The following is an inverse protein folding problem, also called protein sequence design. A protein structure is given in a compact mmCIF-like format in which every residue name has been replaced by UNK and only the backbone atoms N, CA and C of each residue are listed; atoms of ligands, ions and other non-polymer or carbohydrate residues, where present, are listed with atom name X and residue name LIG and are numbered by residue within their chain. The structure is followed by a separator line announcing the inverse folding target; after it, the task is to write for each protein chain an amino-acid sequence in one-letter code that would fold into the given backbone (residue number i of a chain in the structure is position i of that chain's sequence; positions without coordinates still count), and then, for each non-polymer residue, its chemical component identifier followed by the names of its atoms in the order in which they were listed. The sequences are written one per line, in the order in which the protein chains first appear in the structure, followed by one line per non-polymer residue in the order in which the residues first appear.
data_IF_499989609381
#
_entry.id   IF_499989609381
#
_cell.length_a   1.000
_cell.length_b   1.000
_cell.length_c   1.000
_cell.angle_alpha   90.00
_cell.angle_beta   90.00
_cell.angle_gamma   90.00
#
_symmetry.space_group_name_H-M   'P 1'
#
loop_
_entity.id
_entity.type
_entity.pdbx_description
1 polymer ?
#
# COMPACT_ATOMS: atom_id res chain seq x y z
N UNK A 1 -22.40 0.48 3.88
CA UNK A 1 -22.77 1.89 4.20
C UNK A 1 -22.65 2.19 5.28
N UNK A 2 -21.74 3.54 4.97
CA UNK A 2 -21.45 4.98 5.85
C UNK A 2 -23.21 5.41 6.33
N UNK A 3 -23.61 5.09 7.85
CA UNK A 3 -24.96 6.24 7.73
C UNK A 3 -25.65 5.55 6.86
N UNK A 4 -25.76 5.01 6.43
CA UNK A 4 -27.14 4.19 5.74
C UNK A 4 -26.82 4.80 3.81
N UNK A 5 -25.65 5.00 3.72
CA UNK A 5 -25.45 5.52 2.27
C UNK A 5 -24.63 4.41 1.85
N UNK A 6 -24.97 3.75 0.64
CA UNK A 6 -24.21 3.22 -0.01
C UNK A 6 -23.05 3.78 -0.88
N UNK A 7 -21.49 3.33 -0.37
CA UNK A 7 -20.66 4.37 -1.01
C UNK A 7 -20.05 3.04 -2.31
N UNK A 8 -19.68 2.04 -2.02
CA UNK A 8 -19.99 0.99 -3.67
C UNK A 8 -21.15 0.40 -3.90
N UNK A 9 -21.25 0.35 -5.18
CA UNK A 9 -22.59 0.02 -5.67
C UNK A 9 -22.21 -0.62 -7.01
N UNK A 10 -22.76 -2.39 -6.98
CA UNK A 10 -22.52 -3.13 -8.15
C UNK A 10 -21.07 -3.58 -9.11
N UNK A 11 -19.87 -3.27 -7.73
CA UNK A 11 -18.42 -3.37 -7.72
C UNK A 11 -18.34 -4.57 -8.84
N UNK A 12 -17.82 -4.80 -9.92
CA UNK A 12 -17.23 -5.81 -10.62
C UNK A 12 -15.76 -5.49 -10.74
N UNK A 13 -14.91 -6.47 -10.20
CA UNK A 13 -13.54 -5.78 -10.23
C UNK A 13 -12.60 -7.17 -9.89
N UNK A 14 -11.54 -7.13 -10.46
CA UNK A 14 -10.47 -7.94 -10.28
C UNK A 14 -9.25 -7.68 -10.72
N UNK A 15 -8.45 -8.15 -9.56
CA UNK A 15 -6.97 -7.82 -10.36
C UNK A 15 -6.22 -8.94 -10.13
N UNK A 16 -5.35 -9.54 -10.68
CA UNK A 16 -4.43 -10.24 -10.99
C UNK A 16 -3.13 -10.15 -10.48
N UNK A 17 -2.50 -11.24 -10.05
CA UNK A 17 -0.90 -11.47 -10.11
C UNK A 17 0.22 -11.07 -11.06
N UNK A 18 0.75 -10.06 -10.78
CA UNK A 18 2.13 -9.28 -11.52
C UNK A 18 1.05 -8.46 -12.68
N UNK A 19 -0.20 -7.82 -12.59
CA UNK A 19 -1.00 -6.74 -12.85
C UNK A 19 -0.94 -5.43 -12.07
N UNK A 20 0.40 -5.26 -12.37
CA UNK A 20 0.33 -3.50 -11.39
C UNK A 20 -0.90 -2.31 -11.86
N UNK A 21 -1.59 -2.21 -10.92
CA UNK A 21 -2.97 -1.43 -11.22
C UNK A 21 -2.96 -0.20 -10.18
N UNK A 22 -3.85 0.89 -11.11
CA UNK A 22 -4.09 2.26 -10.73
C UNK A 22 -5.71 2.31 -10.57
N UNK A 23 -5.71 2.42 -9.34
CA UNK A 23 -7.08 3.01 -9.22
C UNK A 23 -6.93 5.03 -8.89
N UNK A 24 -8.04 5.48 -10.12
CA UNK A 24 -8.33 6.79 -10.06
C UNK A 24 -9.65 7.50 -9.68
N UNK A 25 -9.64 8.50 -8.27
CA UNK A 25 -11.02 8.96 -8.17
C UNK A 25 -11.05 9.90 -7.28
N UNK A 26 -11.75 10.86 -7.08
CA UNK A 26 -11.63 12.01 -6.22
C UNK A 26 -12.11 11.58 -4.81
N UNK A 27 -11.41 12.12 -4.23
CA UNK A 27 -11.80 12.48 -2.55
C UNK A 27 -13.31 11.94 -2.14
N UNK A 28 -13.60 10.52 -1.28
CA UNK A 28 -15.08 10.26 -0.58
C UNK A 28 -15.42 9.61 -1.67
N UNK A 29 -15.39 8.89 -2.96
CA UNK A 29 -15.87 8.00 -4.15
C UNK A 29 -15.94 6.83 -3.92
N UNK A 30 -14.94 6.26 -2.47
CA UNK A 30 -15.05 4.92 -1.87
C UNK A 30 -13.64 3.98 -2.12
N UNK A 31 -12.28 5.22 -2.52
CA UNK A 31 -11.31 4.38 -2.87
C UNK A 31 -11.09 3.21 -1.34
N UNK A 32 -10.72 4.51 -0.25
CA UNK A 32 -10.72 3.44 0.99
C UNK A 32 -11.65 2.31 1.65
N UNK A 33 -12.97 2.36 1.29
CA UNK A 33 -13.82 1.80 1.53
C UNK A 33 -13.30 0.08 0.81
N UNK A 34 -13.01 0.25 -0.10
CA UNK A 34 -12.57 -0.70 -1.28
C UNK A 34 -11.15 -1.17 -0.85
N UNK A 35 -10.34 -0.37 -0.34
CA UNK A 35 -9.09 -1.06 0.29
C UNK A 35 -9.13 -2.02 1.42
N UNK A 36 -10.16 -1.15 2.40
CA UNK A 36 -10.50 -2.03 3.71
C UNK A 36 -11.47 -3.32 3.37
N UNK A 37 -12.21 -3.55 2.56
CA UNK A 37 -12.50 -4.71 2.15
C UNK A 37 -11.53 -5.64 1.48
N UNK A 38 -10.06 -5.49 0.72
CA UNK A 38 -9.52 -5.80 0.15
C UNK A 38 -8.33 -6.34 1.58
N UNK A 39 -8.52 -5.50 2.66
CA UNK A 39 -7.07 -5.82 3.60
C UNK A 39 -8.51 -6.25 4.70
N UNK A 40 -9.43 -6.54 4.62
CA UNK A 40 -10.22 -7.42 5.75
C UNK A 40 -10.69 -6.54 6.53
N UNK A 41 -10.20 -5.31 6.88
CA UNK A 41 -10.74 -4.39 7.53
C UNK A 41 -12.18 -4.05 7.98
N UNK A 42 -12.99 -4.01 7.31
CA UNK A 42 -14.10 -3.73 6.87
C UNK A 42 -15.10 -5.04 6.70
N UNK A 43 -16.59 -5.59 7.91
CA UNK A 43 -17.26 -6.07 8.12
C UNK A 43 -17.99 -6.20 6.73
N UNK A 44 -18.60 -5.89 6.01
CA UNK A 44 -18.71 -5.57 5.07
C UNK A 44 -18.62 -6.99 3.83
N UNK A 45 -17.20 -7.17 3.82
CA UNK A 45 -16.20 -8.19 3.28
C UNK A 45 -16.75 -9.46 3.23
N UNK A 46 -17.82 -10.40 4.81
CA UNK A 46 -18.55 -10.91 4.81
C UNK A 46 -19.92 -10.91 4.12
N UNK A 47 -20.08 -10.29 3.78
CA UNK A 47 -21.53 -9.85 3.19
C UNK A 47 -22.07 -9.64 1.34
N UNK A 48 -20.32 -9.90 1.10
CA UNK A 48 -20.53 -9.40 -0.57
C UNK A 48 -19.44 -10.43 -0.72
N UNK A 49 -19.48 -10.66 -2.05
CA UNK A 49 -18.45 -11.85 -2.77
C UNK A 49 -17.38 -11.27 -2.83
N UNK A 50 -16.56 -11.52 -1.82
CA UNK A 50 -15.44 -11.15 -2.02
C UNK A 50 -13.82 -12.08 -1.89
N UNK A 51 -13.43 -12.21 -2.99
CA UNK A 51 -12.29 -13.05 -2.87
C UNK A 51 -11.04 -12.78 -3.03
N UNK A 52 -10.14 -13.18 -2.09
CA UNK A 52 -8.55 -12.55 -1.70
C UNK A 52 -7.50 -13.64 -1.96
N UNK A 53 -6.38 -13.69 -2.91
CA UNK A 53 -6.07 -14.51 -3.25
C UNK A 53 -6.58 -16.03 -4.18
N UNK A 54 -7.63 -15.72 -4.56
CA UNK A 54 -8.25 -17.00 -4.90
C UNK A 54 -9.02 -17.87 -4.16
N UNK A 55 -9.24 -17.01 -2.67
CA UNK A 55 -10.44 -17.90 -1.22
C UNK A 55 -11.26 -16.49 -0.98
N UNK A 56 -12.48 -17.04 -0.94
CA UNK A 56 -13.64 -16.22 -0.45
C UNK A 56 -13.61 -15.98 0.78
N UNK A 57 -13.61 -14.96 1.11
CA UNK A 57 -13.95 -14.08 2.66
C UNK A 57 -15.00 -14.95 3.77
N UNK A 58 -14.82 -15.37 4.28
CA UNK A 58 -15.29 -15.93 5.49
C UNK A 58 -15.67 -17.72 5.22
N UNK A 59 -14.19 -18.41 4.48
CA UNK A 59 -14.46 -19.85 4.03
C UNK A 59 -13.76 -20.39 4.86
N UNK A 60 -13.26 -19.73 6.52
CA UNK A 60 -13.00 -20.11 7.17
C UNK A 60 -11.18 -20.06 7.42
N UNK A 61 -10.49 -18.67 6.46
CA UNK A 61 -9.26 -18.37 6.59
C UNK A 61 -8.99 -17.17 7.54
N UNK A 62 -8.06 -17.48 8.53
CA UNK A 62 -7.37 -15.75 9.18
C UNK A 62 -7.12 -14.99 8.40
N UNK A 63 -7.72 -13.97 8.95
CA UNK A 63 -7.70 -12.14 8.94
C UNK A 63 -5.65 -12.32 8.51
N UNK A 64 -4.92 -12.57 9.49
CA UNK A 64 -3.86 -12.72 9.66
C UNK A 64 -3.56 -13.34 8.25
N UNK A 65 -3.65 -14.40 7.80
CA UNK A 65 -3.20 -14.93 6.73
C UNK A 65 -3.06 -14.78 5.33
N UNK A 66 -4.15 -13.56 5.47
CA UNK A 66 -4.29 -12.53 4.71
C UNK A 66 -3.13 -11.48 4.83
N UNK A 67 -3.27 -10.92 5.71
CA UNK A 67 -2.44 -9.51 5.92
C UNK A 67 -0.68 -9.89 6.07
N UNK A 68 -0.65 -11.01 6.61
CA UNK A 68 0.91 -11.64 6.11
C UNK A 68 1.51 -11.34 4.20
N UNK A 69 0.47 -11.70 3.69
CA UNK A 69 0.66 -11.55 2.48
C UNK A 69 0.45 -10.01 1.42
N UNK A 70 -0.19 -9.28 2.57
CA UNK A 70 -0.56 -7.64 2.19
C UNK A 70 1.02 -6.66 2.88
N UNK A 71 1.64 -5.83 1.64
CA UNK A 71 1.72 -4.82 2.43
C UNK A 71 1.31 -3.50 2.14
N UNK A 72 0.87 -2.47 3.01
CA UNK A 72 -0.02 -1.43 2.63
C UNK A 72 0.55 0.09 3.38
N UNK A 73 0.91 0.75 2.79
CA UNK A 73 1.46 2.06 2.91
C UNK A 73 -0.50 2.87 2.77
N UNK A 74 -0.37 3.62 3.97
CA UNK A 74 -1.38 4.81 4.24
C UNK A 74 -1.02 5.84 4.77
N UNK A 75 -1.62 6.85 4.78
CA UNK A 75 -1.29 8.23 5.69
C UNK A 75 -1.59 7.88 7.36
N UNK A 76 -2.33 6.73 7.78
CA UNK A 76 -2.76 6.35 8.71
C UNK A 76 -0.96 5.72 9.30
N UNK A 77 -0.76 4.90 8.92
CA UNK A 77 0.96 4.05 8.70
C UNK A 77 1.84 5.50 9.16
N UNK A 78 2.10 6.27 8.32
CA UNK A 78 2.68 7.87 8.50
C UNK A 78 2.59 8.26 9.82
N UNK A 79 1.57 8.57 10.18
CA UNK A 79 1.34 8.77 11.47
C UNK A 79 1.56 8.28 12.54
N UNK A 80 1.56 6.82 12.40
CA UNK A 80 2.16 6.45 13.79
C UNK A 80 2.94 6.26 13.89
N UNK A 81 4.05 6.00 12.80
CA UNK A 81 5.76 5.64 12.92
C UNK A 81 5.93 7.42 13.59
N UNK A 82 5.47 8.45 12.78
CA UNK A 82 5.87 9.59 13.37
C UNK A 82 5.55 10.01 15.12
N UNK A 83 4.73 9.57 15.73
CA UNK A 83 4.34 9.71 16.72
C UNK A 83 5.31 8.37 17.41
N UNK A 84 5.93 7.22 17.12
CA UNK A 84 6.33 6.54 17.86
C UNK A 84 7.72 7.33 19.26
N UNK A 85 8.51 8.31 18.67
CA UNK A 85 9.50 8.46 19.15
C UNK A 85 10.54 8.25 18.18
N UNK A 86 12.07 8.23 18.28
CA UNK A 86 13.32 7.63 18.06
C UNK A 86 13.37 6.66 17.34
N UNK A 87 13.25 6.48 16.47
CA UNK A 87 13.19 4.55 15.79
C UNK A 87 14.73 5.06 14.64
N UNK A 88 15.47 3.87 14.40
CA UNK A 88 16.19 4.01 13.51
C UNK A 88 15.62 3.39 12.28
N UNK A 89 15.73 4.35 10.67
CA UNK A 89 15.78 3.53 9.48
C UNK A 89 15.49 2.38 9.86
N UNK A 90 16.50 1.37 10.15
CA UNK A 90 16.91 -0.04 10.07
C UNK A 90 15.78 -0.96 10.93
N UNK A 91 15.09 -0.29 12.10
CA UNK A 91 14.40 -0.69 13.20
C UNK A 91 12.86 -0.97 12.54
N UNK A 92 12.68 0.40 11.50
CA UNK A 92 11.36 0.67 10.72
C UNK A 92 11.19 -0.59 9.43
N UNK A 93 12.76 -0.69 8.80
CA UNK A 93 12.45 -1.57 8.08
C UNK A 93 11.93 -3.38 8.36
N UNK A 94 12.81 -3.51 9.57
CA UNK A 94 12.75 -4.72 10.50
C UNK A 94 11.58 -4.70 10.86
N UNK A 95 10.73 -4.27 11.69
CA UNK A 95 9.49 -3.96 11.84
C UNK A 95 8.27 -4.69 10.99
N UNK A 96 8.46 -4.23 9.23
CA UNK A 96 8.10 -4.72 8.19
C UNK A 96 7.96 -6.14 8.09
N UNK A 97 8.55 -7.14 8.74
CA UNK A 97 8.93 -8.81 8.77
C UNK A 97 7.59 -9.11 9.84
N UNK A 98 7.19 -8.27 10.89
CA UNK A 98 6.71 -8.63 12.10
C UNK A 98 5.30 -7.86 11.78
N UNK A 99 4.84 -7.07 10.63
CA UNK A 99 3.62 -6.41 10.78
C UNK A 99 3.86 -5.34 11.94
N UNK A 100 4.36 -5.18 12.82
CA UNK A 100 3.99 -4.12 13.84
C UNK A 100 4.62 -2.59 14.04
N UNK A 101 3.70 -2.12 14.66
CA UNK A 101 4.47 -0.52 14.83
C UNK A 101 5.99 -0.69 15.67
N UNK A 102 6.88 -0.26 15.58
CA UNK A 102 8.25 -0.56 16.01
C UNK A 102 8.72 -1.84 15.84
N UNK A 103 10.07 -2.28 16.64
CA UNK A 103 10.83 -3.37 16.70
C UNK A 103 10.80 -4.04 17.79
N UNK A 104 10.03 -5.27 18.26
CA UNK A 104 10.27 -5.63 19.34
C UNK A 104 10.59 -7.32 19.42
N UNK A 105 10.89 -7.65 18.47
CA UNK A 105 11.70 -9.16 18.31
C UNK A 105 12.91 -8.46 17.91
N UNK A 106 14.08 -9.79 18.20
CA UNK A 106 15.18 -10.03 17.93
C UNK A 106 15.62 -10.48 16.21
N UNK A 107 15.95 -9.38 15.50
CA UNK A 107 15.77 -9.76 14.03
C UNK A 107 16.60 -10.60 13.55
N UNK A 108 16.97 -11.56 12.53
CA UNK A 108 17.54 -12.73 11.96
C UNK A 108 18.35 -11.85 11.14
N UNK A 109 19.43 -12.64 10.59
CA UNK A 109 20.35 -12.17 9.73
C UNK A 109 19.95 -12.25 8.59
N UNK A 110 19.13 -12.79 7.78
CA UNK A 110 18.48 -13.12 6.80
C UNK A 110 17.84 -11.44 6.57
N UNK A 111 17.14 -11.20 7.76
CA UNK A 111 16.33 -9.70 7.64
C UNK A 111 16.87 -8.64 7.57
N UNK A 112 18.11 -8.74 8.11
CA UNK A 112 19.06 -7.47 8.32
C UNK A 112 19.78 -7.37 6.56
N UNK A 113 20.53 -8.54 6.23
CA UNK A 113 20.55 -8.64 4.83
C UNK A 113 19.63 -7.86 3.53
N UNK A 114 18.30 -8.09 3.98
CA UNK A 114 16.95 -7.63 3.33
C UNK A 114 16.72 -6.09 3.27
N UNK A 115 17.09 -5.74 4.55
CA UNK A 115 17.01 -4.06 5.03
C UNK A 115 18.10 -3.35 4.01
N UNK A 116 19.34 -4.41 3.55
CA UNK A 116 20.53 -3.36 3.00
C UNK A 116 20.54 -3.87 2.17
N UNK A 117 19.33 -4.54 1.13
CA UNK A 117 19.47 -4.64 -0.33
C UNK A 117 18.12 -3.70 -0.57
N UNK A 118 17.26 -3.67 0.13
CA UNK A 118 16.42 -2.36 0.01
C UNK A 118 16.38 -1.14 -0.03
N UNK A 119 17.43 -0.72 1.34
CA UNK A 119 17.98 0.45 1.32
C UNK A 119 19.07 1.00 -0.06
N UNK A 120 19.73 0.01 -0.50
CA UNK A 120 20.65 -0.27 -1.70
C UNK A 120 20.12 0.32 -2.80
N UNK A 121 18.94 -0.47 -3.14
CA UNK A 121 17.84 0.01 -4.23
C UNK A 121 17.13 1.18 -4.55
N UNK A 122 16.99 1.32 -3.07
CA UNK A 122 16.56 3.00 -2.86
C UNK A 122 17.63 4.14 -2.81
N UNK A 123 18.57 3.93 -2.79
CA UNK A 123 19.88 4.35 -2.80
C UNK A 123 19.88 5.68 -1.29
N UNK A 124 19.64 5.19 -0.02
CA UNK A 124 19.25 5.19 0.89
C UNK A 124 20.44 4.47 1.73
N UNK A 125 21.27 3.96 1.71
CA UNK A 125 21.96 2.73 2.64
C UNK A 125 22.42 3.80 3.63
N UNK A 126 23.28 5.43 3.37
CA UNK A 126 23.76 6.59 4.19
C UNK A 126 22.35 6.43 5.86
N UNK A 127 21.53 6.06 5.21
CA UNK A 127 20.52 6.50 6.19
C UNK A 127 20.11 5.44 7.05
N UNK A 128 20.53 4.35 7.19
CA UNK A 128 20.29 3.07 7.93
C UNK A 128 20.29 3.12 9.18
N UNK A 129 21.21 3.99 9.73
CA UNK A 129 21.54 4.33 11.24
C UNK A 129 21.13 5.68 12.08
N UNK A 130 20.24 6.07 10.85
CA UNK A 130 19.67 7.47 10.95
C UNK A 130 18.08 7.76 11.99
N UNK A 131 17.58 8.24 12.26
CA UNK A 131 16.12 8.74 13.23
C UNK A 131 15.45 9.07 12.26
N UNK A 132 14.74 8.04 12.34
CA UNK A 132 13.15 8.11 11.12
C UNK A 132 12.48 9.51 10.85
N UNK A 133 12.28 9.97 11.96
CA UNK A 133 11.87 11.66 12.53
C UNK A 133 12.51 12.42 11.99
N UNK A 134 13.68 12.27 11.75
CA UNK A 134 14.98 13.75 11.66
C UNK A 134 14.93 13.41 9.52
N UNK A 135 14.41 12.23 9.01
CA UNK A 135 14.27 12.76 7.61
C UNK A 135 13.29 13.36 6.86
N UNK A 136 13.60 14.01 5.65
CA UNK A 136 12.81 14.61 4.88
C UNK A 136 11.15 13.91 4.84
N UNK A 137 9.77 14.12 4.71
CA UNK A 137 8.58 13.88 4.30
C UNK A 137 8.51 12.95 3.25
N UNK A 138 9.31 12.93 1.99
CA UNK A 138 9.28 12.23 0.77
C UNK A 138 10.00 11.37 1.35
N UNK A 139 11.40 10.86 2.13
CA UNK A 139 12.41 10.07 2.75
C UNK A 139 11.71 9.11 3.54
N UNK A 140 10.80 9.36 4.13
CA UNK A 140 10.15 8.65 5.64
C UNK A 140 8.81 8.04 4.91
N UNK A 141 8.19 8.64 3.66
CA UNK A 141 7.26 8.18 2.55
C UNK A 141 7.85 6.98 1.87
N UNK A 142 9.41 7.26 1.57
CA UNK A 142 9.97 5.83 0.74
C UNK A 142 10.32 5.01 1.74
N UNK A 143 10.90 5.40 3.07
CA UNK A 143 11.29 4.32 4.09
C UNK A 143 9.91 2.98 4.55
N UNK A 144 8.78 4.02 4.69
CA UNK A 144 7.57 3.61 4.54
C UNK A 144 7.13 2.28 3.36
N UNK A 145 7.12 2.74 2.34
CA UNK A 145 6.65 2.25 1.36
C UNK A 145 7.99 0.79 1.18
N UNK A 146 9.27 0.44 1.40
CA UNK A 146 10.17 -0.28 1.60
C UNK A 146 9.57 -1.15 2.55
N UNK A 147 9.38 -0.64 4.12
CA UNK A 147 8.94 -1.60 4.98
C UNK A 147 8.03 -2.17 4.52
N UNK A 148 7.20 -1.62 3.77
CA UNK A 148 6.04 -2.55 3.67
C UNK A 148 5.72 -3.88 2.08
N UNK A 149 7.02 -3.69 1.65
CA UNK A 149 7.75 -4.67 0.84
C UNK A 149 8.35 -5.32 1.07
N UNK A 150 9.35 -4.98 2.22
CA UNK A 150 10.47 -5.74 2.53
C UNK A 150 10.19 -7.59 2.98
N UNK A 151 8.45 -7.91 3.35
CA UNK A 151 8.64 -9.60 3.50
C UNK A 151 8.13 -9.62 2.22
N UNK A 152 8.16 -9.42 1.06
CA UNK A 152 7.91 -9.59 -0.58
C UNK A 152 6.07 -10.19 -0.41
N UNK A 153 5.30 -9.14 -0.29
CA UNK A 153 3.99 -9.52 0.13
C UNK A 153 3.62 -9.79 -1.27
N UNK A 154 2.58 -10.67 -1.68
CA UNK A 154 2.07 -10.95 -2.81
C UNK A 154 1.39 -9.81 -3.67
N UNK A 155 0.60 -8.63 -2.36
CA UNK A 155 0.20 -7.54 -3.05
C UNK A 155 0.31 -6.42 -2.01
N UNK A 156 0.91 -5.26 -2.55
CA UNK A 156 1.55 -4.31 -2.04
C UNK A 156 0.45 -3.11 -2.55
N UNK A 157 -0.33 -2.56 -1.90
CA UNK A 157 -1.21 -1.68 -1.51
C UNK A 157 -0.61 0.14 -1.24
N UNK A 158 -0.79 0.40 -1.92
CA UNK A 158 -0.34 2.31 -1.81
C UNK A 158 -1.63 3.11 -1.98
N UNK A 159 -2.17 3.60 -0.51
CA UNK A 159 -3.03 4.79 -0.52
C UNK A 159 -2.39 5.88 -0.67
N UNK A 160 -2.24 6.56 -2.10
CA UNK A 160 -2.14 7.77 -2.03
C UNK A 160 -0.81 8.33 -1.33
N UNK A 161 0.27 7.53 -1.79
CA UNK A 161 1.55 7.69 -1.59
C UNK A 161 2.76 8.60 -2.21
N UNK A 162 1.69 9.47 -2.43
CA UNK A 162 3.03 10.80 -2.93
C UNK A 162 1.55 11.97 -2.21
N UNK A 163 0.76 12.25 -1.25
CA UNK A 163 -0.19 12.74 -1.16
C UNK A 163 1.05 13.87 -0.05
N UNK A 164 1.05 15.01 0.52
CA UNK A 164 1.49 16.06 0.38
C UNK A 164 3.18 16.35 0.29
N UNK A 165 3.30 15.48 -0.83
CA UNK A 165 4.85 16.02 -1.60
C UNK A 165 5.45 17.02 -1.50
N UNK A 166 6.58 17.36 -2.35
CA UNK A 166 6.56 18.22 -3.03
C UNK A 166 7.15 17.75 -4.42
N UNK A 167 7.14 18.21 -5.53
CA UNK A 167 7.32 17.72 -6.98
C UNK A 167 8.93 16.77 -7.00
N UNK A 168 9.52 17.04 -6.55
CA UNK A 168 11.06 16.73 -6.17
C UNK A 168 10.95 14.89 -5.68
N UNK A 169 10.09 14.97 -4.08
CA UNK A 169 10.02 13.84 -3.42
C UNK A 169 8.58 12.96 -4.13
N UNK A 170 7.78 13.53 -4.92
CA UNK A 170 7.08 12.66 -5.61
C UNK A 170 7.67 12.18 -6.70
N UNK A 171 8.71 12.57 -7.80
CA UNK A 171 9.37 12.29 -8.82
C UNK A 171 9.89 10.98 -7.90
N UNK A 172 10.96 11.08 -6.75
CA UNK A 172 11.71 10.16 -6.31
C UNK A 172 11.02 8.74 -5.65
N UNK A 173 10.00 9.25 -5.06
CA UNK A 173 8.85 8.28 -4.71
C UNK A 173 7.90 7.11 -5.85
N UNK A 174 7.96 7.86 -6.87
CA UNK A 174 7.53 7.49 -8.02
C UNK A 174 8.31 6.32 -8.78
N UNK A 175 9.45 7.14 -8.69
CA UNK A 175 10.75 6.23 -9.29
C UNK A 175 10.72 4.82 -8.40
N UNK A 176 11.25 5.36 -6.97
CA UNK A 176 11.07 4.12 -6.32
C UNK A 176 9.95 2.92 -6.35
N UNK A 177 8.72 3.59 -6.41
CA UNK A 177 7.42 2.17 -6.79
C UNK A 177 7.78 1.28 -7.97
N UNK A 178 8.42 2.48 -9.11
CA UNK A 178 8.80 1.54 -10.74
C UNK A 178 10.52 0.51 -10.03
N UNK A 179 10.95 0.80 -9.55
CA UNK A 179 12.13 0.10 -9.30
C UNK A 179 11.54 -1.27 -8.38
N UNK A 180 10.75 -0.72 -7.81
CA UNK A 180 10.20 -2.55 -6.57
C UNK A 180 9.61 -3.33 -8.11
N UNK A 181 8.42 -2.59 -8.74
CA UNK A 181 7.81 -3.20 -9.43
C UNK A 181 9.04 -4.26 -10.19
N UNK A 182 9.98 -3.43 -10.45
CA UNK A 182 10.79 -4.55 -11.38
C UNK A 182 11.58 -5.49 -10.62
N UNK A 183 12.11 -4.95 -9.87
CA UNK A 183 13.37 -6.32 -8.50
C UNK A 183 12.16 -7.11 -8.16
N UNK A 184 10.98 -6.94 -7.64
CA UNK A 184 10.17 -8.34 -6.97
C UNK A 184 8.84 -8.86 -7.45
N UNK A 185 8.60 -9.81 -7.30
CA UNK A 185 6.97 -10.37 -7.32
C UNK A 185 6.35 -9.72 -7.13
N UNK A 186 6.03 -8.80 -6.19
CA UNK A 186 4.70 -8.03 -5.52
C UNK A 186 4.10 -7.41 -6.82
N UNK A 187 2.77 -7.58 -6.90
CA UNK A 187 1.52 -7.40 -7.71
C UNK A 187 1.54 -5.72 -6.61
N UNK A 188 1.48 -4.54 -7.44
CA UNK A 188 1.22 -3.11 -7.02
C UNK A 188 -0.48 -2.55 -7.31
N UNK A 189 -1.57 -2.44 -6.15
CA UNK A 189 -2.36 -1.72 -6.17
C UNK A 189 -1.78 -0.25 -5.86
N UNK A 190 -1.87 0.86 -6.70
CA UNK A 190 -1.42 2.22 -6.42
C UNK A 190 -2.79 2.95 -6.57
N UNK A 191 -3.13 3.68 -5.54
CA UNK A 191 -4.45 4.47 -5.13
C UNK A 191 -3.92 5.84 -5.50
N UNK A 192 -4.72 6.66 -6.41
CA UNK A 192 -4.30 8.33 -6.25
C UNK A 192 -5.97 8.92 -7.16
N UNK A 193 -6.08 10.33 -6.60
CA UNK A 193 -6.76 11.27 -7.06
C UNK A 193 -6.15 11.83 -8.36
N UNK A 194 -4.70 11.80 -8.28
CA UNK A 194 -4.22 13.05 -9.52
C UNK A 194 -3.56 11.84 -10.76
N UNK A 195 -3.98 12.35 -11.66
CA UNK A 195 -3.76 11.47 -13.17
C UNK A 195 -2.34 11.56 -13.26
N UNK A 196 -1.43 12.37 -13.02
CA UNK A 196 -0.10 12.72 -12.87
C UNK A 196 0.88 11.76 -12.18
N UNK A 197 0.42 10.81 -11.16
CA UNK A 197 0.89 9.66 -10.99
C UNK A 197 0.92 8.49 -11.64
N UNK A 198 0.54 8.21 -12.92
CA UNK A 198 1.10 7.51 -13.70
C UNK A 198 2.25 6.60 -13.51
N UNK A 199 2.32 5.35 -13.52
CA UNK A 199 3.55 4.34 -13.48
C UNK A 199 3.61 3.77 -14.87
N UNK A 200 4.88 3.66 -15.55
CA UNK A 200 5.02 2.49 -16.61
C UNK A 200 4.37 1.17 -16.50
N UNK A 201 4.82 0.87 -15.36
CA UNK A 201 4.33 -0.36 -14.67
C UNK A 201 3.03 -0.80 -14.75
N UNK A 202 2.06 0.21 -14.49
CA UNK A 202 0.57 0.32 -14.30
C UNK A 202 0.20 -0.28 -15.92
N UNK A 203 -0.85 -1.17 -15.87
CA UNK A 203 -0.96 -2.20 -16.82
C UNK A 203 -2.56 -1.73 -17.14
N UNK A 204 -3.59 -1.19 -16.17
CA UNK A 204 -4.51 -0.96 -15.67
C UNK A 204 -5.23 -0.15 -15.19
N UNK A 205 -6.16 0.70 -15.78
CA UNK A 205 -6.41 1.94 -14.84
C UNK A 205 -7.97 1.66 -14.24
N UNK A 206 -8.70 2.13 -13.19
CA UNK A 206 -9.85 1.82 -12.59
C UNK A 206 -9.93 3.16 -12.35
N UNK A 207 -11.03 3.99 -12.96
CA UNK A 207 -11.36 4.94 -12.63
C UNK A 207 -13.05 4.90 -11.90
N UNK A 208 -13.09 5.26 -11.12
CA UNK A 208 -13.95 5.84 -10.33
C UNK A 208 -14.90 7.37 -10.89
N UNK A 209 -16.06 6.94 -11.30
CA UNK A 209 -16.76 7.60 -11.91
C UNK A 209 -18.44 8.04 -11.20
N UNK A 210 -18.62 9.02 -10.88
CA UNK A 210 -20.23 9.38 -10.64
C UNK A 210 -21.57 8.67 -11.11
N UNK A 211 -21.96 7.90 -10.72
CA UNK A 211 -22.99 7.52 -11.00
C UNK A 211 -24.76 8.31 -10.88
N UNK A 212 -25.47 8.31 -12.09
CA UNK A 212 -26.17 9.37 -12.14
C UNK A 212 -27.46 8.26 -11.23
N UNK A 213 -27.45 7.74 -10.50
CA UNK A 213 -28.13 6.85 -9.64
C UNK A 213 -27.52 7.16 -7.89
N UNK A 214 -26.81 8.03 -7.60
CA UNK A 214 -26.28 7.94 -6.50
C UNK A 214 -25.55 7.10 -6.41
N UNK A 215 -23.87 7.75 -5.84
CA UNK A 215 -22.41 7.04 -5.72
C UNK A 215 -21.81 6.35 -6.93
N UNK A 216 -20.50 5.91 -6.68
CA UNK A 216 -19.44 5.95 -8.12
C UNK A 216 -19.57 4.26 -8.68
N UNK A 217 -19.32 4.19 -9.53
CA UNK A 217 -19.12 2.78 -10.58
C UNK A 217 -17.82 2.69 -10.90
N UNK A 218 -16.74 1.77 -10.87
CA UNK A 218 -15.75 1.38 -11.56
C UNK A 218 -15.55 1.39 -13.34
N UNK A 219 -14.75 2.05 -13.60
CA UNK A 219 -14.55 1.86 -15.42
C UNK A 219 -13.39 2.03 -15.51
N UNK A 220 -12.96 0.73 -16.46
CA UNK A 220 -12.24 -0.12 -17.15
C UNK A 220 -11.08 0.55 -18.01
N UNK A 221 -10.17 1.24 -17.76
CA UNK A 221 -9.18 1.13 -19.49
C UNK A 221 -7.88 0.29 -19.35
N UNK A 222 -8.05 -0.20 -20.26
CA UNK A 222 -6.61 -1.32 -20.54
C UNK A 222 -5.81 -0.13 -21.34
#
# INVERSE_FOLDING_TARGET
TWSGVQVLKNIDWQLFEGEHSLILGPNGCGKTTLLELISGDNPQVYCNDVYIFGKKRGSGESIWDIKKQLGIVSYKLHLEYRLLGSISVENVLLSGFYDSIGLYDAPKESEKKAVLFWLALANMSEYKDKDFASLSYGMQRAILILRSVIKTPRLLILDEPCHALSPSERSFVLALIEEIAKQSATTILHVSHDETEFLDCEKKIFRFLPNTEKGYRIEYRS
#
